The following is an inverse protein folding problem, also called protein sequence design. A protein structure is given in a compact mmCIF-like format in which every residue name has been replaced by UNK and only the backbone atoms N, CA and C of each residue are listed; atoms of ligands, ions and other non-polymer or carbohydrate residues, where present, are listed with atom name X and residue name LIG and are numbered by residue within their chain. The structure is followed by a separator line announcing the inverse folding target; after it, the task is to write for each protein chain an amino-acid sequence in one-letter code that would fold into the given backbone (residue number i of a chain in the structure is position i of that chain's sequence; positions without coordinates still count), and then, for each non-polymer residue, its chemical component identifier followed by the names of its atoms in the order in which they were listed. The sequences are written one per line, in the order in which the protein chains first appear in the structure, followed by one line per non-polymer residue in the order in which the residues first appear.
data_IF_008336093806
#
_entry.id   IF_008336093806
#
_cell.length_a   1.000
_cell.length_b   1.000
_cell.length_c   1.000
_cell.angle_alpha   90.00
_cell.angle_beta   90.00
_cell.angle_gamma   90.00
#
_symmetry.space_group_name_H-M   'P 1'
#
loop_
_entity.id
_entity.type
_entity.pdbx_description
1 polymer ?
#
# COMPACT_ATOMS: atom_id res chain seq x y z
N UNK A 1 2.49 3.52 12.45
CA UNK A 1 3.81 4.01 12.83
C UNK A 1 4.48 4.80 12.33
N UNK A 2 4.79 4.20 10.94
CA UNK A 2 5.66 4.67 10.24
C UNK A 2 5.63 6.47 9.64
N UNK A 3 4.97 7.30 10.21
CA UNK A 3 5.27 8.62 10.69
C UNK A 3 6.14 9.12 11.76
N UNK A 4 5.86 8.51 13.00
CA UNK A 4 6.87 8.52 14.19
C UNK A 4 8.05 7.93 13.73
N UNK A 5 8.53 6.96 12.92
CA UNK A 5 9.72 6.67 12.38
C UNK A 5 10.63 7.73 11.14
N UNK A 6 9.64 8.18 10.28
CA UNK A 6 10.05 9.16 9.34
C UNK A 6 10.14 11.00 9.81
N UNK A 7 9.30 10.97 11.48
CA UNK A 7 9.87 12.16 12.07
C UNK A 7 10.93 11.94 12.61
N UNK A 8 11.21 10.93 12.94
CA UNK A 8 12.69 10.34 13.89
C UNK A 8 14.16 10.66 12.79
N UNK A 9 13.70 10.11 11.91
CA UNK A 9 14.98 9.94 10.38
C UNK A 9 14.92 11.28 9.93
N UNK A 10 14.07 12.45 9.87
CA UNK A 10 13.89 13.74 9.26
C UNK A 10 14.57 14.84 10.28
N UNK A 11 14.18 14.42 11.70
CA UNK A 11 15.22 14.81 12.89
C UNK A 11 16.91 14.82 12.67
N UNK A 12 16.68 13.41 12.99
CA UNK A 12 18.21 13.05 13.19
C UNK A 12 18.87 14.07 11.64
N UNK A 13 17.80 13.83 9.82
CA UNK A 13 19.01 14.16 9.04
C UNK A 13 18.98 15.51 8.90
N UNK A 14 18.06 16.43 9.86
CA UNK A 14 18.32 17.61 9.58
C UNK A 14 19.48 18.12 10.97
N UNK A 15 19.73 17.50 11.85
CA UNK A 15 20.31 17.55 13.03
C UNK A 15 22.03 17.72 12.38
N UNK A 16 22.00 16.04 12.24
CA UNK A 16 23.65 15.25 11.19
C UNK A 16 23.87 16.02 9.82
N UNK A 17 22.79 15.78 8.91
CA UNK A 17 23.43 16.22 7.44
C UNK A 17 22.61 17.51 7.53
N UNK A 18 22.32 18.11 7.87
CA UNK A 18 21.86 19.68 8.05
C UNK A 18 22.94 20.81 7.70
N UNK A 19 23.98 20.50 8.18
CA UNK A 19 25.33 21.85 8.01
C UNK A 19 25.76 21.31 6.39
N UNK A 20 26.03 20.01 5.89
CA UNK A 20 26.43 19.39 4.51
C UNK A 20 25.69 19.72 3.74
N UNK A 21 24.04 19.65 4.08
CA UNK A 21 23.19 20.20 3.12
C UNK A 21 22.79 21.71 2.73
N UNK A 22 23.42 22.44 4.27
CA UNK A 22 23.94 23.78 3.81
C UNK A 22 24.88 24.57 2.96
N UNK A 23 25.87 23.82 3.27
CA UNK A 23 27.42 23.72 2.34
C UNK A 23 27.13 23.33 0.66
N UNK A 24 26.72 22.37 0.49
CA UNK A 24 26.78 21.42 -0.49
C UNK A 24 25.33 20.68 -0.65
N UNK A 25 24.56 21.55 -1.23
CA UNK A 25 23.00 21.24 -1.21
C UNK A 25 22.87 20.56 -2.62
N UNK A 26 23.42 19.93 -3.85
CA UNK A 26 23.13 19.82 -4.71
C UNK A 26 23.22 18.12 -4.99
N UNK A 27 24.16 17.27 -4.27
CA UNK A 27 24.23 16.22 -4.09
C UNK A 27 22.73 15.43 -3.62
N UNK A 28 22.19 16.13 -2.26
CA UNK A 28 21.15 15.89 -1.63
C UNK A 28 19.82 16.31 -2.41
N UNK A 29 19.63 17.18 -3.06
CA UNK A 29 18.57 17.45 -4.41
C UNK A 29 18.66 16.64 -5.41
N UNK A 30 20.16 15.93 -6.28
CA UNK A 30 19.85 15.07 -7.06
C UNK A 30 19.63 13.66 -6.29
N UNK A 31 20.01 13.32 -5.09
CA UNK A 31 19.14 12.06 -4.14
C UNK A 31 17.98 11.84 -4.04
N UNK A 32 17.43 13.55 -3.51
CA UNK A 32 16.00 13.37 -3.43
C UNK A 32 15.02 13.09 -4.64
N UNK A 33 15.32 13.66 -5.85
CA UNK A 33 14.91 13.54 -7.13
C UNK A 33 15.15 11.96 -7.28
N UNK A 34 16.24 10.89 -7.50
CA UNK A 34 16.25 10.19 -7.89
C UNK A 34 15.02 8.66 -6.57
N UNK A 35 15.46 8.75 -5.44
CA UNK A 35 14.46 8.82 -4.57
C UNK A 35 12.89 8.66 -4.88
N UNK A 36 12.57 10.11 -5.46
CA UNK A 36 11.27 10.39 -5.90
C UNK A 36 10.73 10.01 -6.98
N UNK A 37 11.99 9.40 -8.10
CA UNK A 37 11.57 8.61 -9.12
C UNK A 37 11.13 7.37 -9.02
N UNK A 38 12.79 6.87 -7.97
CA UNK A 38 12.57 5.39 -7.75
C UNK A 38 11.36 4.78 -7.06
N UNK A 39 10.27 5.39 -6.16
CA UNK A 39 9.34 5.64 -5.84
C UNK A 39 8.15 5.73 -6.54
N UNK A 40 8.40 6.82 -7.69
CA UNK A 40 7.06 6.92 -8.74
C UNK A 40 7.20 5.43 -9.72
N UNK A 41 8.34 4.99 -9.92
CA UNK A 41 8.32 3.65 -10.48
C UNK A 41 8.17 2.50 -9.59
N UNK A 42 8.17 2.45 -8.39
CA UNK A 42 7.47 1.26 -7.79
C UNK A 42 6.13 1.44 -7.83
N UNK A 43 5.57 2.86 -7.67
CA UNK A 43 4.22 2.33 -7.76
C UNK A 43 3.16 3.02 -9.06
N UNK A 44 4.27 2.31 -10.02
CA UNK A 44 3.98 2.05 -11.48
C UNK A 44 4.10 0.71 -11.34
N UNK A 45 4.94 0.33 -11.31
CA UNK A 45 5.48 -1.08 -12.08
C UNK A 45 5.20 -2.31 -10.99
N UNK A 46 4.97 -2.25 -9.64
CA UNK A 46 4.99 -2.87 -8.54
C UNK A 46 5.44 -4.25 -8.43
N UNK A 47 7.13 -4.54 -8.47
CA UNK A 47 8.13 -5.34 -8.88
C UNK A 47 8.00 -6.05 -7.85
N UNK A 48 7.46 -7.54 -8.19
CA UNK A 48 7.25 -8.81 -7.70
C UNK A 48 8.54 -9.16 -6.63
N UNK A 49 8.40 -9.67 -5.47
CA UNK A 49 9.44 -10.41 -5.04
C UNK A 49 10.31 -9.37 -3.62
N UNK A 50 9.82 -8.58 -3.70
CA UNK A 50 10.69 -7.20 -2.78
C UNK A 50 9.85 -7.80 -1.43
N UNK A 51 10.85 -7.84 -0.65
CA UNK A 51 10.49 -8.44 1.15
C UNK A 51 9.44 -7.38 1.61
N UNK A 52 8.38 -8.00 2.33
CA UNK A 52 7.42 -6.81 3.19
C UNK A 52 8.03 -5.93 3.81
N UNK A 53 9.14 -6.53 4.49
CA UNK A 53 9.63 -5.64 5.67
C UNK A 53 10.46 -4.10 4.58
N UNK A 54 10.91 -4.02 3.15
CA UNK A 54 11.55 -2.92 2.51
C UNK A 54 10.29 -2.56 2.11
N UNK A 55 8.82 -3.14 1.56
CA UNK A 55 8.03 -2.34 1.16
C UNK A 55 7.20 -1.36 2.17
N UNK A 56 6.96 -2.36 3.53
CA UNK A 56 6.11 -1.49 4.69
C UNK A 56 6.97 -0.50 5.39
N UNK A 57 8.78 -0.64 5.21
CA UNK A 57 8.97 0.24 6.32
C UNK A 57 9.71 1.49 6.28
N UNK A 58 10.62 0.95 4.29
CA UNK A 58 11.28 2.05 3.82
C UNK A 58 10.44 2.37 2.24
N UNK A 59 10.16 1.80 2.03
CA UNK A 59 9.25 2.00 0.13
C UNK A 59 8.23 3.30 0.54
N UNK A 60 7.45 2.81 1.47
CA UNK A 60 6.03 2.94 2.18
C UNK A 60 6.32 4.62 2.67
N UNK A 61 7.75 4.94 3.32
CA UNK A 61 8.04 6.45 3.13
C UNK A 61 7.50 7.55 2.50
N UNK A 62 8.06 7.01 0.98
CA UNK A 62 8.04 7.56 -0.47
C UNK A 62 6.78 7.74 -0.80
N UNK A 63 6.37 6.62 -1.29
CA UNK A 63 4.98 6.66 -1.62
C UNK A 63 3.76 6.83 -0.94
N UNK A 64 3.68 6.51 0.35
CA UNK A 64 3.00 7.46 1.39
C UNK A 64 3.03 8.40 1.58
N UNK A 65 4.49 9.25 1.22
CA UNK A 65 4.89 10.83 1.36
C UNK A 65 4.60 11.12 3.29
N UNK A 66 5.21 10.04 3.79
CA UNK A 66 5.06 10.13 5.35
C UNK A 66 6.49 10.68 5.28
N UNK A 67 7.48 10.63 4.77
CA UNK A 67 8.79 10.99 4.87
C UNK A 67 8.88 12.79 4.96
N UNK A 68 8.36 13.34 3.40
CA UNK A 68 8.25 14.53 2.97
C UNK A 68 7.59 15.39 3.94
N UNK A 69 6.36 14.56 4.42
CA UNK A 69 5.46 14.89 5.76
C UNK A 69 6.33 16.03 6.70
N UNK A 70 7.18 14.78 6.85
CA UNK A 70 8.13 14.62 8.69
C UNK A 70 9.11 15.64 7.93
N UNK A 71 9.47 16.11 6.88
CA UNK A 71 11.02 17.14 6.75
C UNK A 71 9.96 18.13 6.76
N UNK A 72 8.88 18.23 6.11
CA UNK A 72 7.95 19.73 6.15
C UNK A 72 7.27 20.03 8.16
N UNK A 73 7.49 19.45 8.52
CA UNK A 73 7.05 19.34 9.96
C UNK A 73 8.31 20.11 11.02
N UNK A 74 9.81 19.33 10.37
CA UNK A 74 10.90 20.13 11.00
C UNK A 74 10.74 21.39 10.24
N UNK A 75 10.74 22.01 8.91
CA UNK A 75 10.82 23.17 8.10
C UNK A 75 9.49 23.82 9.46
N UNK A 76 8.46 23.62 9.56
CA UNK A 76 7.32 24.58 10.14
C UNK A 76 8.03 24.27 11.74
N UNK A 77 8.27 23.38 12.18
CA UNK A 77 8.69 23.63 13.65
C UNK A 77 9.98 24.51 14.31
N UNK A 78 10.62 24.70 12.96
CA UNK A 78 12.23 25.00 13.30
C UNK A 78 11.56 26.69 12.77
N UNK A 79 10.67 27.27 12.64
CA UNK A 79 9.62 28.76 13.01
C UNK A 79 8.80 28.72 14.12
N UNK A 80 8.67 27.53 14.60
CA UNK A 80 7.63 28.08 15.44
C UNK A 80 8.28 28.15 16.97
N UNK A 81 9.34 27.17 17.50
CA UNK A 81 10.94 27.48 18.17
C UNK A 81 11.30 28.58 18.59
N UNK A 82 11.58 29.17 20.29
CA UNK A 82 12.43 30.10 19.83
C UNK A 82 13.86 30.21 19.49
N UNK A 83 14.24 31.30 18.90
CA UNK A 83 15.39 31.24 18.72
C UNK A 83 16.56 30.93 20.12
N UNK A 84 16.32 30.95 21.17
CA UNK A 84 17.40 30.99 22.28
C UNK A 84 18.13 29.46 22.62
N UNK A 85 17.25 28.40 21.54
CA UNK A 85 17.69 26.98 22.39
C UNK A 85 18.57 26.37 20.85
N UNK A 86 19.70 25.97 21.49
CA UNK A 86 20.84 25.40 20.98
C UNK A 86 20.70 24.79 19.42
N UNK A 87 19.72 24.16 19.16
CA UNK A 87 19.60 22.96 18.27
C UNK A 87 18.35 24.13 17.21
N UNK A 88 18.00 25.11 17.33
CA UNK A 88 17.38 25.72 16.45
C UNK A 88 17.90 27.21 16.25
N UNK A 89 19.22 27.60 16.79
CA UNK A 89 20.47 28.47 16.06
C UNK A 89 21.20 27.40 14.92
N UNK A 90 21.28 25.63 15.45
CA UNK A 90 21.59 25.63 14.34
C UNK A 90 20.27 24.65 13.17
N UNK A 91 19.59 24.84 13.28
CA UNK A 91 18.49 24.03 12.16
C UNK A 91 17.98 25.32 11.66
N UNK A 92 18.10 26.94 11.88
CA UNK A 92 17.16 28.25 11.50
C UNK A 92 18.62 28.33 10.27
N UNK A 93 19.62 28.40 9.99
CA UNK A 93 20.28 28.61 8.66
C UNK A 93 19.99 27.34 7.38
N UNK A 94 19.62 26.23 7.83
CA UNK A 94 19.48 25.05 6.65
C UNK A 94 17.71 25.52 6.27
N UNK A 95 16.93 25.69 6.86
CA UNK A 95 15.63 25.99 7.00
C UNK A 95 15.10 26.00 5.18
N UNK A 96 15.62 27.08 4.60
CA UNK A 96 15.52 27.14 2.97
C UNK A 96 15.86 26.03 2.31
N UNK A 97 17.18 25.46 2.39
CA UNK A 97 17.56 23.66 1.72
C UNK A 97 16.77 22.84 2.32
N UNK A 98 16.51 22.55 3.21
CA UNK A 98 15.54 21.84 3.78
C UNK A 98 14.29 21.75 3.28
N UNK A 99 13.81 22.90 2.83
CA UNK A 99 12.17 23.19 2.21
C UNK A 99 12.30 23.34 0.71
N UNK A 100 13.30 22.97 0.10
CA UNK A 100 13.46 22.65 -1.52
C UNK A 100 13.45 20.93 -1.35
N UNK A 101 14.27 19.97 -0.40
CA UNK A 101 14.59 18.62 -0.20
C UNK A 101 12.96 18.47 0.04
N UNK A 102 12.42 18.65 1.29
CA UNK A 102 10.93 18.36 0.89
C UNK A 102 10.04 18.91 -0.18
N UNK A 103 10.11 19.80 -0.59
CA UNK A 103 9.34 20.07 -1.75
C UNK A 103 9.99 18.88 -3.02
N UNK A 104 10.86 18.61 -3.41
CA UNK A 104 11.47 17.25 -4.07
C UNK A 104 10.93 15.99 -3.68
N UNK A 105 10.35 15.30 -2.70
CA UNK A 105 10.24 14.47 -1.79
C UNK A 105 8.63 14.27 -2.15
N UNK A 106 7.96 15.75 -1.97
CA UNK A 106 6.68 15.84 -2.14
C UNK A 106 5.89 15.84 -3.48
N UNK A 107 6.88 16.25 -4.59
CA UNK A 107 6.39 16.27 -5.97
C UNK A 107 6.45 14.89 -6.43
N UNK A 108 7.68 14.25 -5.68
CA UNK A 108 7.57 12.76 -6.24
C UNK A 108 6.05 11.89 -5.72
N UNK A 109 6.41 12.15 -4.57
CA UNK A 109 5.09 11.48 -4.03
C UNK A 109 3.27 12.02 -4.38
N UNK A 110 3.04 12.88 -4.86
CA UNK A 110 2.12 13.76 -5.68
C UNK A 110 2.29 13.34 -7.30
N UNK A 111 3.51 13.24 -7.98
CA UNK A 111 3.20 12.91 -9.31
C UNK A 111 2.85 11.33 -9.65
N UNK A 112 3.55 10.50 -8.37
CA UNK A 112 3.16 8.88 -8.58
C UNK A 112 1.60 8.83 -8.09
N UNK A 113 0.90 9.08 -6.74
CA UNK A 113 -0.31 9.59 -6.55
C UNK A 113 -1.02 9.91 -7.92
N UNK A 114 -0.75 11.36 -8.25
CA UNK A 114 -1.55 12.43 -9.17
C UNK A 114 -1.56 10.84 -10.63
N UNK A 115 -0.82 10.31 -10.64
CA UNK A 115 -0.75 9.37 -12.31
C UNK A 115 -1.61 8.01 -11.87
N UNK A 116 -1.57 7.77 -10.96
CA UNK A 116 -1.98 6.21 -10.53
C UNK A 116 -3.81 6.56 -10.10
N UNK A 117 -4.07 7.76 -10.02
CA UNK A 117 -5.02 7.87 -9.49
C UNK A 117 -6.14 8.74 -10.21
N UNK A 118 -5.18 9.64 -11.36
CA UNK A 118 -5.98 10.57 -12.44
C UNK A 118 -7.26 9.82 -13.01
N UNK A 119 -6.58 8.66 -13.44
CA UNK A 119 -7.94 7.89 -14.11
C UNK A 119 -9.86 7.90 -13.29
N UNK A 120 -9.11 7.39 -12.17
CA UNK A 120 -9.79 7.01 -11.02
C UNK A 120 -10.85 8.52 -10.85
N UNK A 121 -10.28 9.31 -10.12
CA UNK A 121 -10.52 10.85 -10.26
C UNK A 121 -11.66 11.22 -10.98
N UNK A 122 -11.27 10.98 -12.35
CA UNK A 122 -12.11 11.28 -13.91
C UNK A 122 -13.51 10.06 -13.58
N UNK A 123 -13.46 9.02 -13.13
CA UNK A 123 -14.96 8.20 -13.22
C UNK A 123 -15.59 8.27 -11.74
N UNK A 124 -14.81 8.36 -10.30
CA UNK A 124 -15.54 7.95 -8.97
C UNK A 124 -16.08 9.54 -8.40
N UNK A 125 -15.61 10.94 -9.19
CA UNK A 125 -15.52 12.06 -8.38
C UNK A 125 -15.86 12.55 -7.17
N UNK A 126 -14.32 11.98 -6.90
CA UNK A 126 -13.53 12.18 -5.55
C UNK A 126 -13.06 13.82 -5.59
N UNK A 127 -13.23 14.51 -6.53
CA UNK A 127 -13.14 15.86 -6.73
C UNK A 127 -12.46 16.94 -5.63
N UNK A 128 -12.73 16.65 -4.42
CA UNK A 128 -12.65 17.73 -2.58
C UNK A 128 -11.36 16.91 -2.18
N UNK A 129 -10.29 15.99 -2.83
CA UNK A 129 -9.21 15.81 -2.52
C UNK A 129 -8.12 16.12 -3.38
N UNK A 130 -8.70 15.80 -5.38
CA UNK A 130 -8.09 16.59 -6.03
C UNK A 130 -7.56 17.92 -6.05
N UNK A 131 -8.75 18.60 -6.08
CA UNK A 131 -8.60 19.99 -5.48
C UNK A 131 -7.56 20.75 -4.73
N UNK A 132 -7.58 19.85 -3.45
CA UNK A 132 -6.89 20.13 -2.38
C UNK A 132 -5.36 19.70 -2.91
N UNK A 133 -5.04 18.57 -3.47
CA UNK A 133 -3.65 18.50 -3.91
C UNK A 133 -3.55 19.47 -5.14
N UNK A 134 -4.33 20.28 -5.98
CA UNK A 134 -4.28 21.23 -7.25
C UNK A 134 -3.69 21.98 -6.70
N UNK A 135 -4.21 22.59 -5.53
CA UNK A 135 -3.87 24.10 -4.83
C UNK A 135 -2.68 24.37 -3.80
N UNK A 136 -2.55 22.72 -3.26
CA UNK A 136 -1.18 22.74 -2.86
C UNK A 136 0.06 23.13 -3.70
N UNK A 137 0.07 21.99 -4.83
CA UNK A 137 0.77 21.74 -5.89
C UNK A 137 0.86 23.70 -6.42
N UNK A 138 0.03 23.89 -6.95
CA UNK A 138 -0.26 25.77 -7.12
C UNK A 138 0.97 26.69 -6.39
N UNK A 139 0.43 26.75 -5.03
CA UNK A 139 1.16 27.14 -4.41
C UNK A 139 2.52 26.87 -3.59
N UNK A 140 2.98 25.35 -4.13
CA UNK A 140 4.12 24.47 -3.25
C UNK A 140 5.54 24.78 -4.66
N UNK A 141 5.04 25.01 -5.81
CA UNK A 141 6.30 25.02 -7.12
C UNK A 141 6.34 26.53 -6.96
N UNK A 142 5.92 27.59 -6.99
CA UNK A 142 6.62 29.00 -6.76
C UNK A 142 7.39 28.76 -5.83
N UNK A 143 6.82 29.07 -4.49
CA UNK A 143 7.17 29.21 -3.24
C UNK A 143 9.11 27.90 -3.35
N UNK A 144 9.27 27.23 -3.78
CA UNK A 144 10.38 26.02 -3.93
C UNK A 144 11.03 27.03 -4.67
N UNK A 145 10.41 27.44 -6.39
CA UNK A 145 11.13 28.01 -7.01
C UNK A 145 11.83 29.11 -6.32
N UNK A 146 11.21 30.42 -5.61
CA UNK A 146 11.64 31.23 -4.88
C UNK A 146 12.79 31.00 -3.90
N UNK A 147 12.76 29.77 -3.48
CA UNK A 147 13.98 29.38 -1.90
C UNK A 147 14.99 29.09 -2.78
N UNK A 148 15.23 28.92 -3.78
CA UNK A 148 16.34 28.72 -4.99
C UNK A 148 17.77 29.57 -4.64
N UNK A 149 18.82 29.79 -3.99
CA UNK A 149 19.50 30.97 -3.66
C UNK A 149 19.64 32.07 -4.82
N UNK A 150 20.35 31.31 -6.55
CA UNK A 150 20.29 32.05 -7.87
C UNK A 150 19.24 32.83 -8.26
N UNK A 151 18.19 32.69 -7.76
CA UNK A 151 16.78 33.19 -8.62
C UNK A 151 15.98 34.17 -6.94
N UNK A 152 16.40 33.71 -5.70
CA UNK A 152 16.28 34.74 -4.74
C UNK A 152 17.02 35.83 -4.59
N UNK A 153 18.21 35.94 -5.36
CA UNK A 153 19.13 37.21 -5.06
C UNK A 153 19.23 37.69 -6.39
N UNK A 154 18.39 37.54 -7.42
CA UNK A 154 17.53 38.08 -8.24
C UNK A 154 16.46 39.14 -8.52
N UNK A 155 15.77 38.89 -6.98
CA UNK A 155 14.78 39.46 -6.44
C UNK A 155 14.23 40.65 -5.63
N UNK A 156 13.50 41.17 -5.81
CA UNK A 156 14.17 42.80 -4.99
C UNK A 156 12.91 42.01 -3.11
N UNK A 157 13.72 42.11 -2.39
CA UNK A 157 13.48 41.71 -1.45
C UNK A 157 11.82 42.10 -0.48
N UNK A 158 10.79 42.99 -0.91
CA UNK A 158 10.10 43.08 -0.70
C UNK A 158 9.12 42.43 -1.29
N UNK A 159 9.06 42.21 -2.64
CA UNK A 159 8.55 41.23 -3.75
C UNK A 159 8.70 40.03 -3.15
N UNK A 160 10.17 39.04 -2.66
CA UNK A 160 10.12 37.98 -2.42
C UNK A 160 9.34 37.92 -1.03
N UNK A 161 9.60 38.45 0.22
CA UNK A 161 8.86 38.50 1.22
C UNK A 161 7.27 38.51 1.15
N UNK A 162 6.59 39.61 -0.35
CA UNK A 162 5.34 39.46 -0.13
C UNK A 162 4.97 37.75 -0.59
N UNK A 163 5.45 37.36 -1.29
CA UNK A 163 5.53 35.92 -1.81
C UNK A 163 5.67 34.52 -1.32
N UNK A 164 6.58 34.69 -0.44
CA UNK A 164 6.99 33.97 1.00
C UNK A 164 5.71 33.87 1.66
N UNK A 165 4.95 34.89 2.08
CA UNK A 165 3.55 34.81 3.30
C UNK A 165 2.52 33.43 2.64
N UNK A 166 2.53 33.85 1.09
CA UNK A 166 1.89 31.99 0.93
C UNK A 166 2.20 30.86 1.72
N UNK A 167 3.40 30.61 2.12
CA UNK A 167 3.54 29.80 2.72
C UNK A 167 2.90 29.58 3.70
N UNK A 168 2.61 30.34 4.36
CA UNK A 168 1.41 30.07 5.35
C UNK A 168 0.34 29.71 5.08
N UNK A 169 -0.10 29.61 4.17
CA UNK A 169 -1.10 29.06 3.76
C UNK A 169 -1.16 27.43 3.21
N UNK A 170 -0.14 27.52 2.61
CA UNK A 170 0.74 25.85 2.07
C UNK A 170 0.74 25.29 3.78
N UNK A 171 1.41 25.80 5.07
CA UNK A 171 1.78 25.53 6.32
C UNK A 171 0.15 25.40 7.23
N UNK A 172 -0.85 25.43 6.51
CA UNK A 172 -2.25 25.24 6.71
C UNK A 172 -2.68 24.05 6.16
N UNK A 173 -2.56 24.31 5.26
CA UNK A 173 -3.01 22.71 3.92
C UNK A 173 -2.41 21.58 4.02
N UNK A 174 -1.37 21.50 4.51
CA UNK A 174 -0.33 20.59 4.19
C UNK A 174 -0.78 19.61 5.04
N UNK A 175 -1.53 20.22 6.66
CA UNK A 175 -1.64 19.47 8.08
C UNK A 175 -3.20 18.70 7.69
N UNK A 176 -4.09 20.07 7.49
CA UNK A 176 -5.55 19.82 6.91
C UNK A 176 -5.51 18.53 6.00
N UNK A 177 -4.85 18.73 5.00
CA UNK A 177 -5.07 17.74 3.82
C UNK A 177 -4.26 16.06 4.49
N UNK A 178 -3.21 16.05 4.90
CA UNK A 178 -2.83 15.24 5.97
C UNK A 178 -3.92 14.44 6.86
N UNK A 179 -4.74 15.17 7.70
CA UNK A 179 -5.53 15.16 8.81
C UNK A 179 -6.74 14.49 8.41
N UNK A 180 -6.98 15.34 6.92
CA UNK A 180 -8.68 14.69 6.20
C UNK A 180 -8.31 13.25 5.48
N UNK A 181 -7.37 12.83 4.85
CA UNK A 181 -6.75 11.56 4.24
C UNK A 181 -6.78 10.64 5.62
N UNK A 182 -5.73 11.02 6.68
CA UNK A 182 -6.23 9.98 7.90
C UNK A 182 -7.21 9.82 8.50
N UNK A 183 -8.05 10.78 8.65
CA UNK A 183 -9.20 10.91 9.26
C UNK A 183 -10.10 10.06 8.61
N UNK A 184 -10.28 9.79 6.99
CA UNK A 184 -11.02 8.89 5.81
C UNK A 184 -10.61 7.68 7.18
N UNK A 185 -8.97 7.32 6.61
CA UNK A 185 -8.65 6.33 6.40
C UNK A 185 -8.95 5.89 8.46
N UNK A 186 -9.11 6.35 9.23
CA UNK A 186 -9.39 6.01 11.18
C UNK A 186 -10.61 5.79 11.13
N UNK A 187 -11.80 6.35 10.18
CA UNK A 187 -13.08 6.09 10.41
C UNK A 187 -13.57 4.73 9.67
N UNK A 188 -12.64 4.07 8.45
CA UNK A 188 -13.00 3.51 7.93
C UNK A 188 -12.22 2.02 8.93
N UNK A 189 -12.02 2.06 10.56
CA UNK A 189 -11.50 1.17 11.07
C UNK A 189 -9.90 0.37 10.92
N UNK A 190 -9.38 1.14 9.56
CA UNK A 190 -8.66 0.29 9.32
C UNK A 190 -6.69 0.34 10.20
N UNK A 191 -6.66 -1.03 10.40
CA UNK A 191 -5.05 -1.15 11.52
C UNK A 191 -4.27 -0.08 11.43
N UNK A 192 -3.86 1.22 12.67
CA UNK A 192 -2.84 1.75 13.04
C UNK A 192 -3.27 2.76 12.36
N UNK A 193 -4.50 2.90 11.79
CA UNK A 193 -4.84 4.46 10.71
C UNK A 193 -5.43 5.42 12.18
N UNK A 194 -5.84 5.56 13.27
CA UNK A 194 -6.32 6.11 14.22
C UNK A 194 -4.94 6.33 15.53
N UNK A 195 -3.95 5.25 15.29
CA UNK A 195 -2.72 5.59 15.98
C UNK A 195 -2.10 6.98 15.00
N UNK A 196 -1.85 6.64 13.68
CA UNK A 196 -1.22 7.76 12.70
C UNK A 196 -1.82 8.67 12.58
N UNK A 197 -3.04 9.20 12.56
CA UNK A 197 -3.94 10.55 12.80
C UNK A 197 -3.50 11.16 14.10
N UNK A 198 -3.31 10.14 15.23
CA UNK A 198 -3.10 11.07 16.87
C UNK A 198 -1.97 11.09 16.68
N UNK A 199 -0.77 10.67 16.08
CA UNK A 199 0.52 11.73 15.59
C UNK A 199 0.77 12.42 14.83
N UNK A 200 -0.19 12.55 13.69
CA UNK A 200 -0.16 13.86 12.97
C UNK A 200 -0.79 15.11 14.05
N UNK A 201 -2.02 14.76 14.57
CA UNK A 201 -2.62 15.67 15.57
C UNK A 201 -1.94 16.35 16.46
N UNK A 202 -0.78 15.40 16.90
CA UNK A 202 -0.36 16.06 18.05
C UNK A 202 0.93 16.57 17.50
N UNK A 203 1.49 16.55 16.17
CA UNK A 203 2.77 17.47 15.51
C UNK A 203 1.65 18.36 15.20
N UNK A 204 0.84 18.47 14.19
CA UNK A 204 0.29 19.48 13.78
C UNK A 204 -0.36 20.59 14.54
N UNK A 205 -1.00 19.95 15.39
CA UNK A 205 -2.19 21.20 16.25
C UNK A 205 -0.92 21.69 17.66
N UNK A 206 -0.24 20.77 17.83
CA UNK A 206 1.06 21.06 18.96
C UNK A 206 2.11 22.45 18.13
N UNK A 207 2.25 21.99 16.97
CA UNK A 207 2.43 23.47 15.73
C UNK A 207 1.88 24.54 15.89
N UNK A 208 0.54 24.04 15.57
CA UNK A 208 -0.33 25.52 15.23
C UNK A 208 -0.30 25.91 16.75
N UNK A 209 -0.93 25.30 17.96
CA UNK A 209 -0.72 26.29 19.25
C UNK A 209 0.73 26.79 19.55
N UNK A 210 1.65 26.20 19.56
CA UNK A 210 3.32 27.19 19.45
C UNK A 210 3.06 28.06 18.51
N UNK A 211 2.75 27.85 17.46
CA UNK A 211 2.59 29.09 16.14
C UNK A 211 1.99 30.15 16.92
N UNK A 212 0.85 30.26 17.26
CA UNK A 212 0.03 31.52 17.84
C UNK A 212 0.47 31.91 19.39
N UNK A 213 1.04 31.32 20.14
CA UNK A 213 1.74 31.27 20.98
C UNK A 213 2.71 32.30 20.77
N UNK A 214 3.81 31.60 19.62
CA UNK A 214 5.05 32.85 19.81
C UNK A 214 4.29 34.23 19.05
N UNK A 215 3.59 34.10 18.26
CA UNK A 215 2.46 35.23 17.79
C UNK A 215 2.25 36.00 18.76
N UNK A 216 1.54 35.54 19.74
CA UNK A 216 1.13 36.56 21.09
C UNK A 216 1.88 37.01 21.52
N UNK A 217 3.32 36.00 22.45
CA UNK A 217 4.56 36.65 22.66
C UNK A 217 5.22 38.05 22.32
N UNK A 218 5.66 37.62 20.90
CA UNK A 218 6.17 38.87 20.36
C UNK A 218 5.68 40.20 20.16
N UNK A 219 3.76 39.70 20.13
CA UNK A 219 3.04 41.20 19.63
C UNK A 219 2.37 41.91 21.01
N UNK A 220 2.30 40.89 22.01
CA UNK A 220 1.42 41.59 23.39
C UNK A 220 2.97 41.48 24.62
N UNK A 221 3.72 40.78 24.62
CA UNK A 221 4.82 40.97 25.54
C UNK A 221 4.51 40.72 26.38
N UNK A 222 3.53 39.76 26.83
CA UNK A 222 2.82 39.62 28.48
C UNK A 222 4.32 38.97 29.48
N UNK A 223 3.91 39.68 30.59
CA UNK A 223 5.12 39.76 31.74
C UNK A 223 5.20 38.33 32.06
N UNK A 224 3.67 37.52 32.30
CA UNK A 224 2.68 36.03 33.08
C UNK A 224 2.94 35.16 31.79
N UNK A 225 4.02 34.16 31.33
CA UNK A 225 3.81 33.51 30.62
C UNK A 225 3.16 32.01 31.04
N UNK A 226 2.95 32.05 32.37
CA UNK A 226 2.18 30.20 32.73
C UNK A 226 0.82 30.66 32.36
N UNK A 227 0.02 31.52 32.17
CA UNK A 227 -1.30 31.48 31.76
C UNK A 227 -1.43 31.70 30.28
N UNK A 228 -0.58 32.06 29.81
CA UNK A 228 -0.44 31.73 27.63
C UNK A 228 -0.46 30.25 27.89
N UNK A 229 0.49 29.44 28.54
CA UNK A 229 1.02 28.13 28.76
C UNK A 229 -0.05 27.23 28.61
N UNK A 230 -1.02 27.65 30.00
CA UNK A 230 -2.25 27.22 30.29
C UNK A 230 -3.36 26.98 29.37
N UNK A 231 -3.38 28.06 28.97
CA UNK A 231 -4.57 28.39 27.69
C UNK A 231 -3.95 27.66 26.04
N UNK A 232 -2.43 27.38 26.15
CA UNK A 232 -2.24 27.10 24.98
C UNK A 232 -2.53 25.32 25.25
N UNK A 233 -1.64 24.88 26.15
CA UNK A 233 -2.30 23.50 26.60
C UNK A 233 -3.69 22.96 26.44
N UNK A 234 -4.58 23.95 26.96
CA UNK A 234 -6.14 23.79 27.63
C UNK A 234 -6.57 23.39 25.48
N UNK A 235 -6.03 24.46 24.31
CA UNK A 235 -6.25 24.70 23.00
C UNK A 235 -5.92 23.31 22.34
N UNK A 236 -4.84 23.14 22.67
CA UNK A 236 -4.35 22.01 22.09
C UNK A 236 -4.93 20.85 22.94
N UNK A 237 -5.47 20.82 24.09
CA UNK A 237 -6.15 19.40 24.38
C UNK A 237 -7.83 19.04 24.44
N UNK A 238 -8.33 19.92 23.80
CA UNK A 238 -9.69 20.43 23.29
C UNK A 238 -9.78 19.50 21.61
N UNK A 239 -8.92 20.55 21.15
CA UNK A 239 -9.04 20.10 19.38
C UNK A 239 -8.34 18.56 19.67
N UNK A 240 -7.30 18.07 20.37
CA UNK A 240 -7.13 16.75 20.14
C UNK A 240 -8.11 15.92 20.23
N UNK A 241 -8.81 15.71 21.57
CA UNK A 241 -9.59 15.19 22.37
C UNK A 241 -11.34 15.00 21.27
N UNK A 242 -11.48 16.57 20.26
CA UNK A 242 -12.28 16.88 19.55
C UNK A 242 -12.00 15.64 18.60
N UNK A 243 -10.65 15.84 18.04
CA UNK A 243 -10.69 14.80 16.77
C UNK A 243 -10.98 13.06 17.53
N UNK A 244 -10.05 12.94 18.47
CA UNK A 244 -10.39 11.49 19.61
C UNK A 244 -11.87 11.07 19.49
N UNK A 245 -12.85 12.10 19.24
CA UNK A 245 -13.90 11.59 19.88
C UNK A 245 -14.85 11.98 18.42
N UNK A 246 -14.69 12.49 17.54
CA UNK A 246 -15.10 12.42 15.84
C UNK A 246 -14.86 11.25 15.15
N UNK A 247 -13.61 10.37 15.46
CA UNK A 247 -13.55 9.17 14.85
C UNK A 247 -14.37 8.05 15.84
N UNK A 248 -14.80 8.36 17.04
CA UNK A 248 -15.28 7.45 17.84
C UNK A 248 -16.69 7.50 17.58
N UNK A 249 -17.33 8.53 17.27
CA UNK A 249 -18.48 8.85 17.84
C UNK A 249 -19.85 8.33 16.46
N UNK A 250 -19.27 8.18 15.26
CA UNK A 250 -19.87 7.54 13.97
C UNK A 250 -19.43 5.76 14.06
N UNK A 251 -20.42 4.91 14.70
CA UNK A 251 -20.27 3.72 14.31
C UNK A 251 -19.75 3.30 12.43
N UNK A 252 -18.85 2.24 12.28
CA UNK A 252 -18.93 2.11 10.83
C UNK A 252 -20.23 2.02 10.36
N UNK A 253 -20.53 2.57 9.18
CA UNK A 253 -21.60 1.75 8.39
C UNK A 253 -21.19 0.33 8.04
N UNK A 254 -21.84 -0.55 8.42
CA UNK A 254 -21.56 -1.99 8.01
C UNK A 254 -22.23 -1.43 6.75
N UNK A 255 -21.67 -1.70 5.64
CA UNK A 255 -22.18 -2.39 4.73
C UNK A 255 -22.74 -3.85 4.47
N UNK A 256 -23.83 -3.77 4.46
CA UNK A 256 -24.45 -5.16 4.60
C UNK A 256 -23.69 -6.23 4.28
N UNK A 257 -23.21 -7.43 4.56
CA UNK A 257 -22.49 -8.33 4.01
C UNK A 257 -24.06 -9.09 3.08
N UNK A 258 -24.22 -9.05 1.65
CA UNK A 258 -24.86 -9.37 1.35
C UNK A 258 -25.06 -10.85 1.25
N UNK A 259 -26.13 -11.06 1.59
CA UNK A 259 -26.51 -12.43 2.11
C UNK A 259 -26.73 -13.23 0.93
N UNK A 260 -25.28 -13.93 0.45
CA UNK A 260 -25.88 -14.68 -0.11
C UNK A 260 -26.89 -16.01 -0.41
N UNK A 261 -27.69 -15.42 -0.89
CA UNK A 261 -29.08 -15.97 -1.01
C UNK A 261 -28.75 -17.76 -1.97
N UNK A 262 -28.20 -19.05 -1.52
CA UNK A 262 -28.36 -19.79 -2.65
C UNK A 262 -29.27 -19.75 -3.90
N UNK A 263 -28.53 -19.64 -5.07
CA UNK A 263 -28.73 -19.80 -6.16
C UNK A 263 -29.61 -21.49 -6.34
N UNK A 264 -30.46 -21.07 -6.28
CA UNK A 264 -31.67 -22.64 -6.57
C UNK A 264 -31.35 -22.84 -8.58
N UNK A 265 -30.95 -24.13 -8.45
CA UNK A 265 -30.90 -24.42 -10.08
C UNK A 265 -32.38 -24.87 -10.95
N UNK A 266 -32.90 -23.93 -11.12
CA UNK A 266 -34.54 -24.02 -11.49
C UNK A 266 -34.19 -24.28 -13.12
N UNK A 267 -33.99 -25.38 -13.27
CA UNK A 267 -33.91 -26.14 -14.98
C UNK A 267 -35.31 -25.95 -15.50
N UNK A 268 -35.62 -24.73 -16.58
CA UNK A 268 -37.12 -24.81 -17.25
C UNK A 268 -37.66 -24.26 -18.52
N UNK A 269 -37.05 -25.75 -19.21
CA UNK A 269 -36.96 -25.68 -20.74
C UNK A 269 -38.59 -26.10 -20.75
N UNK A 270 -38.86 -25.11 -21.24
CA UNK A 270 -40.18 -25.01 -22.35
C UNK A 270 -40.56 -24.89 -24.32
N UNK A 271 -40.40 -25.59 -24.87
CA UNK A 271 -40.26 -25.01 -26.57
C UNK A 271 -41.53 -24.51 -26.64
N UNK A 272 -41.16 -23.63 -28.07
CA UNK A 272 -42.38 -24.10 -29.24
C UNK A 272 -42.23 -22.65 -29.98
N UNK A 273 -41.40 -22.37 -30.92
CA UNK A 273 -41.87 -22.46 -32.19
C UNK A 273 -43.38 -21.60 -32.54
N UNK A 274 -43.84 -21.03 -33.64
CA UNK A 274 -42.52 -21.46 -35.18
C UNK A 274 -42.81 -19.39 -35.52
N UNK A 275 -42.08 -18.81 -36.55
CA UNK A 275 -41.97 -19.42 -38.42
C UNK A 275 -41.45 -18.31 -38.92
N UNK A 276 -40.20 -18.72 -39.76
CA UNK A 276 -39.45 -18.54 -41.38
C UNK A 276 -40.40 -17.19 -41.73
N UNK A 277 -39.33 -16.54 -42.33
CA UNK A 277 -39.27 -16.21 -43.50
C UNK A 277 -38.41 -15.14 -44.22
N UNK A 278 -37.16 -14.57 -44.93
CA UNK A 278 -36.90 -14.07 -46.15
C UNK A 278 -36.62 -12.48 -46.71
N UNK A 279 -35.31 -12.42 -46.88
CA UNK A 279 -35.54 -10.58 -47.25
C UNK A 279 -35.86 -11.23 -48.97
N UNK A 280 -35.95 -10.31 -49.46
CA UNK A 280 -35.39 -9.58 -50.49
C UNK A 280 -35.52 -8.32 -50.86
N UNK A 281 -34.93 -7.39 -51.30
CA UNK A 281 -34.12 -6.44 -52.31
C UNK A 281 -35.44 -5.08 -52.28
N UNK A 282 -34.57 -4.28 -53.10
CA UNK A 282 -34.78 -3.02 -54.46
C UNK A 282 -36.56 -2.06 -54.17
N UNK A 283 -36.18 -0.95 -53.76
CA UNK A 283 -35.99 0.18 -55.04
C UNK A 283 -37.54 0.98 -54.79
N UNK A 284 -37.33 2.38 -55.21
CA UNK A 284 -38.37 3.70 -56.09
C UNK A 284 -39.67 3.65 -54.99
N UNK A 285 -40.31 5.03 -55.26
CA UNK A 285 -39.53 6.50 -55.41
C UNK A 285 -40.51 7.47 -55.00
N UNK A 286 -40.27 8.62 -54.98
CA UNK A 286 -40.66 9.76 -55.09
C UNK A 286 -42.65 9.96 -54.23
N UNK A 287 -42.55 11.37 -53.98
CA UNK A 287 -42.35 13.12 -53.79
C UNK A 287 -42.98 13.63 -53.11
N UNK A 288 -42.97 14.77 -52.61
CA UNK A 288 -42.89 16.01 -53.66
C UNK A 288 -42.04 17.20 -52.70
N UNK A 289 -41.99 18.72 -53.63
CA UNK A 289 -42.10 19.61 -53.47
C UNK A 289 -42.31 20.60 -51.69
N UNK A 290 -41.90 22.09 -51.60
CA UNK A 290 -41.44 22.82 -51.91
C UNK A 290 -40.17 23.85 -51.47
N UNK A 291 -39.21 24.23 -52.01
CA UNK A 291 -38.74 25.11 -52.31
C UNK A 291 -39.15 26.78 -51.68
N UNK A 292 -38.16 27.79 -51.13
CA UNK A 292 -36.98 28.54 -52.20
C UNK A 292 -35.84 28.77 -51.05
N UNK A 293 -34.78 28.74 -51.56
CA UNK A 293 -33.52 29.73 -52.21
C UNK A 293 -33.37 31.03 -51.01
N UNK A 294 -32.42 31.84 -51.11
CA UNK A 294 -30.85 31.30 -52.51
C UNK A 294 -29.61 31.86 -51.24
N UNK A 295 -28.47 31.08 -51.33
CA UNK A 295 -27.38 31.69 -52.78
C UNK A 295 -26.76 32.82 -52.29
N UNK A 296 -25.19 33.24 -52.30
CA UNK A 296 -24.01 32.70 -53.47
C UNK A 296 -23.03 33.45 -53.14
N UNK A 297 -21.72 32.61 -53.16
CA UNK A 297 -20.71 31.31 -53.55
C UNK A 297 -19.59 31.45 -53.33
N UNK A 298 -19.02 30.35 -53.82
CA UNK A 298 -17.53 30.75 -54.72
C UNK A 298 -15.79 30.66 -53.54
N UNK A 299 -14.97 30.67 -53.68
CA UNK A 299 -14.84 29.23 -54.67
C UNK A 299 -12.95 28.51 -54.61
N UNK A 300 -12.63 27.44 -54.91
CA UNK A 300 -11.26 26.64 -55.51
C UNK A 300 -10.27 25.83 -54.09
N UNK A 301 -10.46 24.37 -54.20
CA UNK A 301 -9.17 23.91 -54.84
C UNK A 301 -8.15 23.84 -53.95
N UNK A 302 -7.31 22.81 -54.17
CA UNK A 302 -6.37 22.22 -53.72
C UNK A 302 -5.07 21.88 -54.33
N UNK A 303 -3.98 21.49 -53.39
CA UNK A 303 -2.45 20.14 -53.78
C UNK A 303 -1.09 20.89 -54.11
N UNK A 304 -0.40 19.97 -54.01
CA UNK A 304 1.50 20.09 -54.38
C UNK A 304 2.19 21.26 -53.69
N UNK A 305 3.25 20.96 -54.04
CA UNK A 305 4.05 19.63 -54.10
C UNK A 305 5.46 20.25 -53.76
N UNK A 306 5.99 19.01 -53.59
CA UNK A 306 7.55 19.44 -53.54
C UNK A 306 8.35 19.88 -52.66
N UNK A 307 10.09 19.24 -52.39
CA UNK A 307 10.68 18.54 -52.50
C UNK A 307 12.56 19.17 -51.99
N UNK A 308 13.30 18.37 -51.34
CA UNK A 308 14.52 17.63 -51.46
C UNK A 308 15.25 17.52 -50.18
N UNK A 309 15.87 16.65 -49.86
CA UNK A 309 16.78 15.96 -50.65
C UNK A 309 18.40 16.71 -49.72
N UNK A 310 19.29 15.52 -49.35
CA UNK A 310 19.25 14.44 -48.93
C UNK A 310 20.17 13.95 -47.71
N UNK A 311 20.94 12.74 -46.91
CA UNK A 311 20.60 11.06 -47.55
C UNK A 311 20.72 10.45 -46.32
N UNK A 312 20.81 9.43 -46.47
CA UNK A 312 21.57 7.96 -46.29
C UNK A 312 22.86 8.06 -45.00
N UNK A 313 22.78 6.42 -44.50
CA UNK A 313 22.48 5.16 -44.79
C UNK A 313 22.46 4.61 -43.36
N UNK A 314 21.62 3.65 -43.16
CA UNK A 314 21.52 2.11 -42.94
C UNK A 314 22.37 1.21 -42.91
N UNK A 315 22.93 0.04 -41.65
CA UNK A 315 23.10 -1.24 -41.17
C UNK A 315 23.31 -2.26 -40.17
N UNK A 316 22.36 -3.07 -40.20
CA UNK A 316 22.38 -3.83 -39.40
C UNK A 316 23.05 -5.13 -39.60
N UNK A 317 24.04 -5.90 -39.10
CA UNK A 317 23.97 -7.37 -39.21
C UNK A 317 24.84 -8.37 -38.17
N UNK A 318 24.37 -9.54 -37.72
CA UNK A 318 25.16 -10.38 -36.55
C UNK A 318 25.65 -11.49 -36.80
N UNK A 319 26.76 -11.73 -36.64
CA UNK A 319 26.94 -13.09 -36.13
C UNK A 319 27.79 -13.81 -35.01
N UNK A 320 27.86 -15.04 -34.54
CA UNK A 320 28.55 -15.62 -33.29
C UNK A 320 30.33 -15.59 -33.76
N UNK A 321 31.36 -16.52 -33.54
CA UNK A 321 31.34 -17.90 -33.01
C UNK A 321 32.24 -18.00 -31.54
N UNK A 322 32.26 -18.90 -30.64
CA UNK A 322 33.01 -19.72 -30.03
C UNK A 322 34.49 -19.71 -30.27
N UNK A 323 35.72 -20.25 -29.47
CA UNK A 323 36.50 -21.48 -29.10
C UNK A 323 37.56 -21.05 -27.71
N UNK A 324 37.54 -21.37 -26.73
CA UNK A 324 37.62 -23.00 -25.60
C UNK A 324 38.82 -22.88 -25.27
N UNK A 325 39.31 -23.21 -23.45
CA UNK A 325 39.96 -24.45 -22.79
C UNK A 325 39.86 -24.45 -21.48
N UNK A 326 38.75 -25.30 -21.03
CA UNK A 326 38.93 -26.55 -20.70
C UNK A 326 39.66 -27.17 -19.78
N UNK A 327 39.20 -27.60 -18.90
CA UNK A 327 40.34 -28.59 -17.64
C UNK A 327 38.94 -29.28 -16.68
N UNK A 328 38.84 -30.43 -17.00
CA UNK A 328 37.89 -30.91 -15.95
C UNK A 328 38.58 -31.84 -15.24
N UNK A 329 38.68 -32.38 -13.98
CA UNK A 329 37.36 -33.55 -13.95
C UNK A 329 37.45 -34.53 -12.91
N UNK A 330 36.24 -35.10 -11.97
CA UNK A 330 35.69 -35.84 -11.57
C UNK A 330 36.49 -36.36 -10.23
N UNK A 331 35.39 -36.69 -9.10
CA UNK A 331 34.79 -37.87 -8.85
C UNK A 331 34.32 -37.99 -7.44
N UNK A 332 33.16 -39.17 -7.22
CA UNK A 332 32.78 -39.90 -5.68
C UNK A 332 32.66 -39.50 -4.82
N UNK A 333 31.54 -40.32 -3.87
CA UNK A 333 31.75 -40.42 -2.48
C UNK A 333 32.30 -41.80 -2.27
N UNK A 334 31.88 -42.21 -0.99
CA UNK A 334 31.28 -42.26 0.41
C UNK A 334 31.73 -42.10 1.42
N UNK A 335 31.25 -42.79 3.01
CA UNK A 335 31.41 -42.90 4.09
C UNK A 335 32.70 -42.41 5.13
N UNK A 336 33.27 -42.59 6.49
CA UNK A 336 31.85 -43.20 7.46
C UNK A 336 32.49 -42.92 8.81
N UNK A 337 31.32 -42.41 10.41
CA UNK A 337 32.14 -42.41 11.25
C UNK A 337 31.08 -42.52 12.46
N UNK A 338 30.16 -43.07 13.23
CA UNK A 338 31.18 -43.09 14.26
C UNK A 338 31.19 -42.91 15.70
N UNK A 339 30.26 -42.52 16.69
CA UNK A 339 30.56 -43.58 17.73
C UNK A 339 31.51 -43.79 18.59
N UNK A 340 31.34 -43.73 20.15
CA UNK A 340 30.62 -44.00 20.92
C UNK A 340 31.31 -43.33 22.13
N UNK A 341 30.82 -42.95 23.44
CA UNK A 341 30.81 -43.73 24.97
C UNK A 341 31.77 -43.00 26.23
N UNK A 342 31.26 -42.50 26.88
CA UNK A 342 30.85 -43.11 28.27
C UNK A 342 32.46 -42.94 29.24
N UNK A 343 32.58 -42.38 30.52
CA UNK A 343 31.66 -43.15 31.06
C UNK A 343 31.31 -41.92 32.50
N UNK A 344 30.42 -42.32 33.56
CA UNK A 344 30.62 -42.73 35.18
C UNK A 344 29.65 -41.41 36.13
N UNK A 345 28.03 -41.76 36.66
CA UNK A 345 28.08 -41.31 37.82
C UNK A 345 28.20 -42.34 39.08
N UNK A 346 28.06 -41.46 40.12
CA UNK A 346 27.19 -42.55 40.95
C UNK A 346 26.76 -41.83 42.36
N UNK A 347 25.99 -42.68 42.54
CA UNK A 347 24.69 -42.57 43.71
C UNK A 347 24.12 -41.45 44.19
N UNK A 348 22.83 -40.95 44.66
CA UNK A 348 22.24 -42.04 46.07
C UNK A 348 20.64 -41.02 45.80
N UNK A 349 19.59 -41.84 47.00
CA UNK A 349 19.42 -43.01 47.70
C UNK A 349 17.78 -42.78 48.47
N UNK A 350 16.84 -43.66 48.64
CA UNK A 350 16.85 -44.98 48.86
C UNK A 350 15.06 -45.23 49.24
N UNK A 351 14.46 -46.59 48.81
CA UNK A 351 13.42 -47.18 49.40
C UNK A 351 12.50 -46.26 49.49
N UNK A 352 11.25 -47.20 49.41
CA UNK A 352 10.49 -48.23 49.53
C UNK A 352 8.38 -48.63 48.85
N UNK A 353 8.20 -49.59 49.49
CA UNK A 353 8.83 -51.67 49.36
C UNK A 353 7.84 -52.01 48.22
N UNK A 354 7.60 -53.38 48.44
CA UNK A 354 6.35 -54.43 47.97
C UNK A 354 5.90 -55.08 49.00
N UNK A 355 4.75 -56.39 49.11
CA UNK A 355 4.80 -57.39 48.02
C UNK A 355 3.70 -58.02 47.45
N UNK A 356 3.45 -58.74 46.23
CA UNK A 356 2.56 -60.06 46.56
C UNK A 356 2.46 -61.32 46.79
N UNK A 357 1.82 -62.08 47.11
CA UNK A 357 2.31 -63.46 45.82
C UNK A 357 0.95 -64.46 45.02
N UNK A 358 1.02 -65.29 44.35
CA UNK A 358 0.25 -65.89 43.74
C UNK A 358 0.76 -67.10 44.12
N UNK A 359 -0.58 -68.24 43.47
CA UNK A 359 -0.25 -69.67 42.91
C UNK A 359 -2.04 -70.61 42.75
N UNK A 360 -2.16 -70.75 41.61
CA UNK A 360 -2.51 -72.47 40.53
C UNK A 360 -3.48 -72.84 41.37
N UNK A 361 -4.34 -72.64 40.36
CA UNK A 361 -4.90 -73.76 40.16
C UNK A 361 -6.11 -75.05 40.88
N UNK A 362 -7.05 -75.79 40.23
CA UNK A 362 -7.16 -76.45 38.90
C UNK A 362 -8.84 -76.83 38.18
N UNK A 363 -9.05 -76.84 37.23
CA UNK A 363 -10.08 -77.36 36.17
C UNK A 363 -11.62 -78.02 36.84
N UNK A 364 -12.46 -77.44 36.07
CA UNK A 364 -13.51 -78.77 35.38
C UNK A 364 -14.14 -78.03 34.05
N UNK A 365 -14.37 -78.90 33.23
CA UNK A 365 -14.62 -78.96 31.52
C UNK A 365 -16.36 -79.42 31.55
N UNK A 366 -17.20 -79.30 30.86
CA UNK A 366 -17.52 -79.57 29.24
C UNK A 366 -18.88 -79.34 29.37
N UNK A 367 -19.60 -79.09 28.14
CA UNK A 367 -19.18 -78.98 26.64
C UNK A 367 -19.24 -77.92 25.99
N UNK A 368 -19.30 -77.60 25.02
CA UNK A 368 -19.37 -76.65 23.07
C UNK A 368 -20.80 -75.96 23.26
N UNK A 369 -20.43 -74.53 22.87
CA UNK A 369 -21.45 -74.32 21.84
C UNK A 369 -20.49 -73.93 20.65
N UNK A 370 -20.42 -73.88 19.22
CA UNK A 370 -19.82 -73.44 18.72
C UNK A 370 -19.50 -71.91 18.37
N UNK A 371 -18.59 -70.75 18.48
CA UNK A 371 -18.71 -69.36 18.45
C UNK A 371 -19.10 -69.17 16.59
N UNK A 372 -19.84 -67.86 16.59
CA UNK A 372 -20.06 -67.41 15.11
C UNK A 372 -18.80 -66.97 14.37
N UNK A 373 -18.84 -67.22 13.05
CA UNK A 373 -17.74 -66.88 12.51
C UNK A 373 -17.30 -65.22 12.37
N UNK A 374 -16.03 -65.13 13.30
CA UNK A 374 -15.97 -63.89 13.13
C UNK A 374 -15.77 -62.85 11.52
N UNK A 375 -16.63 -62.36 10.78
CA UNK A 375 -16.67 -61.17 9.99
C UNK A 375 -15.29 -60.71 9.71
N UNK A 376 -14.12 -60.97 9.46
CA UNK A 376 -12.71 -59.73 9.27
C UNK A 376 -13.54 -58.55 8.91
N UNK A 377 -13.51 -57.39 9.86
CA UNK A 377 -13.87 -56.09 9.34
C UNK A 377 -12.33 -55.84 8.31
N UNK A 378 -12.43 -54.88 6.94
CA UNK A 378 -11.74 -54.73 6.15
C UNK A 378 -10.62 -53.84 6.92
N UNK A 379 -9.40 -54.32 6.82
CA UNK A 379 -8.40 -53.40 6.80
C UNK A 379 -8.51 -51.76 6.43
N UNK A 380 -7.95 -50.78 7.71
CA UNK A 380 -8.70 -49.68 7.63
C UNK A 380 -7.91 -48.81 5.93
N UNK A 381 -8.46 -48.52 5.32
CA UNK A 381 -8.55 -48.18 4.15
C UNK A 381 -7.16 -46.74 3.84
N UNK A 382 -6.13 -47.23 3.42
CA UNK A 382 -4.52 -45.85 3.47
C UNK A 382 -5.66 -44.51 3.59
N UNK A 383 -5.44 -43.89 4.49
CA UNK A 383 -5.86 -42.77 4.97
C UNK A 383 -5.40 -41.70 3.28
N UNK A 384 -6.28 -40.97 2.51
CA UNK A 384 -5.70 -40.23 1.22
C UNK A 384 -4.69 -39.26 1.58
N UNK A 385 -3.31 -39.38 1.19
CA UNK A 385 -2.47 -38.51 1.50
C UNK A 385 -2.79 -36.98 0.73
N UNK A 386 -3.75 -36.20 1.08
CA UNK A 386 -3.54 -35.11 0.94
C UNK A 386 -2.39 -34.04 0.96
N UNK A 387 -2.24 -33.52 -0.18
CA UNK A 387 -1.43 -32.28 -0.36
C UNK A 387 -1.56 -31.02 0.36
N UNK A 388 -2.43 -30.68 1.21
CA UNK A 388 -3.03 -29.80 2.27
C UNK A 388 -3.56 -30.16 3.18
N UNK A 389 -3.44 -29.78 4.43
CA UNK A 389 -4.21 -30.46 5.82
C UNK A 389 -5.32 -29.40 5.44
N UNK A 390 -6.44 -29.87 6.28
CA UNK A 390 -7.64 -29.44 6.30
C UNK A 390 -8.13 -28.97 7.57
N UNK A 391 -8.61 -27.52 7.55
CA UNK A 391 -8.39 -26.46 8.38
C UNK A 391 -8.81 -24.59 7.51
N UNK A 392 -8.78 -24.02 8.42
CA UNK A 392 -8.39 -22.55 8.03
C UNK A 392 -7.36 -22.30 8.43
N UNK A 393 -6.26 -21.48 6.79
CA UNK A 393 -5.09 -21.01 7.10
C UNK A 393 -5.40 -19.56 6.80
N UNK A 394 -4.58 -18.66 7.43
CA UNK A 394 -4.23 -17.34 7.01
C UNK A 394 -3.42 -17.01 6.48
N UNK A 395 -3.25 -16.29 5.60
CA UNK A 395 -2.07 -16.10 4.81
C UNK A 395 -1.67 -14.39 4.67
N UNK A 396 -1.00 -13.57 4.13
CA UNK A 396 -0.85 -11.95 3.78
C UNK A 396 0.21 -11.87 2.81
N UNK A 397 0.07 -10.90 2.06
CA UNK A 397 0.69 -10.38 0.95
C UNK A 397 0.52 -8.44 0.64
N UNK A 398 1.28 -7.66 0.22
CA UNK A 398 1.02 -6.51 0.17
C UNK A 398 0.92 -6.33 -1.45
N UNK A 399 -0.67 -4.89 -1.28
CA UNK A 399 -1.05 -5.28 -2.67
C UNK A 399 -0.95 -3.61 -3.25
N UNK A 400 -1.65 -3.20 -3.22
CA UNK A 400 -1.61 -1.67 -3.68
C UNK A 400 -0.87 -0.61 -3.16
N UNK A 401 -1.05 -0.22 -1.85
CA UNK A 401 -0.83 0.50 -0.71
C UNK A 401 -1.52 0.05 0.79
N UNK A 402 -1.39 -1.37 1.18
CA UNK A 402 -1.81 -2.01 2.29
C UNK A 402 -1.29 -3.71 2.14
N UNK A 403 -1.26 -3.92 3.38
CA UNK A 403 -1.21 -5.49 3.43
C UNK A 403 -2.81 -5.95 2.80
N UNK A 404 -2.86 -7.09 2.21
CA UNK A 404 -4.19 -7.60 2.47
C UNK A 404 -4.20 -9.21 3.44
N UNK A 405 -5.08 -9.52 3.97
CA UNK A 405 -5.09 -10.30 5.05
C UNK A 405 -6.32 -10.90 4.06
N UNK A 406 -5.70 -12.66 3.97
CA UNK A 406 -6.88 -13.66 3.27
C UNK A 406 -6.61 -14.95 4.36
N UNK A 407 -8.07 -14.83 4.76
CA UNK A 407 -8.62 -16.44 5.26
C UNK A 407 -8.69 -17.87 4.72
N UNK A 408 -7.91 -18.93 3.95
CA UNK A 408 -8.53 -19.72 3.25
C UNK A 408 -8.64 -20.95 3.82
N UNK A 409 -10.17 -21.95 3.92
CA UNK A 409 -10.58 -22.56 3.94
C UNK A 409 -10.17 -24.08 3.11
N UNK A 410 -9.59 -24.86 3.96
CA UNK A 410 -9.53 -26.16 2.87
C UNK A 410 -9.63 -27.34 3.38
N UNK A 411 -10.54 -28.41 2.45
CA UNK A 411 -10.89 -29.64 2.86
C UNK A 411 -10.70 -30.44 2.10
N UNK A 412 -10.16 -31.48 2.16
CA UNK A 412 -10.07 -32.53 1.11
C UNK A 412 -9.47 -32.18 -0.51
N UNK A 413 -8.02 -31.56 -0.46
CA UNK A 413 -7.29 -30.94 -1.02
C UNK A 413 -8.60 -29.54 -1.40
N UNK A 414 -9.50 -29.81 -1.63
CA UNK A 414 -10.13 -28.40 -2.39
C UNK A 414 -10.63 -27.34 -0.77
N UNK A 415 -10.07 -26.11 -2.00
CA UNK A 415 -10.12 -25.08 -1.38
C UNK A 415 -11.75 -24.19 -1.06
N UNK A 416 -12.58 -24.59 -0.13
CA UNK A 416 -14.09 -23.96 0.25
C UNK A 416 -14.47 -22.97 0.31
N UNK A 417 -13.89 -22.20 1.16
CA UNK A 417 -14.37 -20.67 1.19
C UNK A 417 -12.46 -19.64 0.81
N UNK A 418 -13.21 -18.51 0.99
CA UNK A 418 -12.27 -17.37 0.83
C UNK A 418 -12.64 -16.63 1.03
N UNK A 419 -12.13 -15.83 2.89
CA UNK A 419 -12.48 -14.44 2.99
C UNK A 419 -11.15 -13.38 3.38
N UNK A 420 -11.89 -12.24 3.97
CA UNK A 420 -10.53 -11.35 3.72
C UNK A 420 -10.65 -9.71 3.70
N UNK A 421 -9.63 -9.35 4.41
CA UNK A 421 -9.83 -7.86 4.51
C UNK A 421 -8.38 -7.20 4.54
N UNK A 422 -8.64 -5.66 3.93
CA UNK A 422 -7.46 -4.88 3.55
C UNK A 422 -7.08 -4.67 4.20
N UNK A 423 -5.59 -4.01 4.49
CA UNK A 423 -5.17 -2.51 5.13
C UNK A 423 -4.71 -1.38 4.07
N UNK A 424 -5.23 -1.79 2.78
CA UNK A 424 -5.40 -0.59 1.79
C UNK A 424 -5.71 0.93 1.78
N UNK A 425 -6.07 2.00 1.45
CA UNK A 425 -6.17 3.35 1.97
C UNK A 425 -7.74 3.81 0.99
N UNK A 426 -8.10 2.61 0.06
CA UNK A 426 -9.46 2.81 -0.38
C UNK A 426 -10.36 1.43 -0.73
N UNK A 427 -10.58 0.85 0.06
CA UNK A 427 -11.32 -0.54 0.67
C UNK A 427 -12.30 -0.80 -0.99
N UNK A 428 -12.89 0.15 -1.40
CA UNK A 428 -13.44 -0.17 -2.52
C UNK A 428 -13.10 -1.37 -3.56
N UNK A 429 -11.61 -1.01 -3.96
CA UNK A 429 -10.82 -1.96 -4.96
C UNK A 429 -10.79 -3.12 -4.60
N UNK A 430 -10.33 -3.14 -3.11
CA UNK A 430 -10.46 -4.67 -2.15
C UNK A 430 -12.13 -5.08 -2.68
N UNK A 431 -12.97 -5.21 -2.39
CA UNK A 431 -13.89 -5.17 -2.65
C UNK A 431 -14.37 -5.40 -4.04
N UNK A 432 -13.65 -4.83 -4.81
CA UNK A 432 -14.86 -5.25 -6.30
C UNK A 432 -13.15 -6.45 -6.53
N UNK A 433 -12.07 -6.24 -6.15
CA UNK A 433 -11.14 -7.18 -6.98
C UNK A 433 -11.62 -8.69 -6.08
N UNK A 434 -11.74 -8.69 -4.61
CA UNK A 434 -12.27 -9.70 -3.84
C UNK A 434 -13.59 -10.71 -4.90
N UNK A 435 -14.59 -9.63 -4.95
CA UNK A 435 -15.39 -9.81 -6.14
C UNK A 435 -15.21 -10.69 -7.49
N UNK A 436 -14.19 -10.50 -7.84
CA UNK A 436 -13.65 -11.14 -9.36
C UNK A 436 -12.66 -12.35 -9.09
N UNK A 437 -11.61 -11.93 -8.08
CA UNK A 437 -10.49 -13.08 -7.77
C UNK A 437 -11.13 -14.24 -6.88
N UNK A 438 -12.09 -13.88 -6.44
CA UNK A 438 -12.52 -15.12 -5.17
C UNK A 438 -13.10 -16.39 -5.93
N UNK A 439 -14.13 -16.17 -6.84
CA UNK A 439 -14.98 -16.70 -7.45
C UNK A 439 -14.29 -17.45 -8.72
N UNK A 440 -12.74 -16.71 -8.96
CA UNK A 440 -12.52 -16.80 -10.24
C UNK A 440 -11.68 -18.36 -9.36
N UNK A 441 -10.34 -18.03 -8.41
CA UNK A 441 -9.70 -18.96 -7.47
C UNK A 441 -10.57 -20.59 -6.93
N UNK A 442 -11.68 -19.62 -6.45
CA UNK A 442 -13.03 -20.93 -6.29
C UNK A 442 -13.24 -21.93 -7.56
N UNK A 443 -13.04 -21.58 -8.11
CA UNK A 443 -13.55 -22.13 -9.65
C UNK A 443 -12.32 -22.87 -10.20
N UNK A 444 -11.06 -22.64 -10.58
CA UNK A 444 -9.40 -22.93 -10.87
C UNK A 444 -9.18 -23.52 -9.52
N UNK A 445 -9.35 -23.53 -8.66
CA UNK A 445 -8.49 -24.13 -7.52
C UNK A 445 -7.14 -23.80 -7.20
N UNK A 446 -6.81 -22.80 -8.02
CA UNK A 446 -5.64 -22.08 -8.23
C UNK A 446 -5.11 -20.47 -7.66
N UNK A 447 -4.50 -20.09 -7.14
CA UNK A 447 -4.27 -18.53 -6.89
C UNK A 447 -4.01 -18.25 -7.87
N UNK A 448 -3.50 -18.38 -9.03
CA UNK A 448 -2.91 -18.05 -10.50
C UNK A 448 -4.04 -17.84 -10.98
N UNK A 449 -4.67 -16.59 -11.15
CA UNK A 449 -5.71 -16.15 -11.98
C UNK A 449 -5.77 -14.84 -12.44
N UNK A 450 -6.65 -14.24 -13.53
CA UNK A 450 -6.55 -12.86 -13.95
C UNK A 450 -6.76 -11.88 -13.20
N UNK A 451 -6.33 -10.72 -12.94
CA UNK A 451 -6.65 -9.72 -12.13
C UNK A 451 -7.72 -8.67 -12.82
N UNK A 452 -8.42 -8.05 -11.88
CA UNK A 452 -9.53 -7.06 -12.14
C UNK A 452 -8.79 -5.93 -12.94
N UNK A 453 -9.20 -5.34 -13.92
CA UNK A 453 -8.63 -4.50 -14.46
C UNK A 453 -8.79 -3.02 -13.69
N UNK A 454 -8.25 -2.18 -13.53
CA UNK A 454 -8.43 -0.93 -12.61
C UNK A 454 -8.05 -1.62 -10.89
N UNK A 455 -7.52 -2.66 -10.49
CA UNK A 455 -8.00 -3.17 -9.44
C UNK A 455 -6.37 -4.58 -9.46
N UNK A 456 -6.07 -4.07 -10.02
CA UNK A 456 -4.66 -5.31 -10.58
C UNK A 456 -4.08 -5.45 -9.65
N UNK A 457 -3.26 -4.16 -8.84
CA UNK A 457 -2.04 -4.30 -7.87
C UNK A 457 -3.12 -4.96 -6.27
N UNK A 458 -4.54 -4.61 -6.01
CA UNK A 458 -5.19 -5.65 -5.22
C UNK A 458 -5.67 -6.84 -5.10
N UNK A 459 -5.65 -7.48 -6.64
CA UNK A 459 -5.99 -8.66 -7.57
C UNK A 459 -4.81 -9.33 -6.86
N UNK A 460 -3.58 -9.03 -7.74
CA UNK A 460 -2.30 -9.57 -6.85
C UNK A 460 -1.71 -10.07 -5.58
N UNK A 461 -2.11 -8.80 -4.92
CA UNK A 461 -2.19 -9.07 -3.06
C UNK A 461 -3.23 -9.97 -2.98
N UNK A 462 -4.43 -9.79 -3.41
CA UNK A 462 -4.92 -11.00 -2.84
C UNK A 462 -4.48 -12.72 -3.06
N UNK A 463 -4.42 -12.64 -4.43
CA UNK A 463 -3.36 -13.74 -5.14
C UNK A 463 -2.19 -13.98 -4.23
N UNK A 464 -1.72 -13.61 -3.69
CA UNK A 464 0.03 -13.53 -3.14
C UNK A 464 -0.37 -13.54 -1.57
N UNK A 465 -1.88 -13.45 -0.95
CA UNK A 465 -1.93 -13.44 0.18
C UNK A 465 -2.44 -15.07 0.04
N UNK A 466 -3.13 -15.14 -0.89
CA UNK A 466 -3.94 -16.94 -0.84
C UNK A 466 -2.54 -18.23 -1.33
N UNK A 467 -1.82 -17.46 -1.70
CA UNK A 467 -0.34 -18.07 -2.04
C UNK A 467 0.26 -18.47 -0.94
N UNK A 468 0.56 -17.93 0.03
CA UNK A 468 1.17 -17.70 1.68
C UNK A 468 -0.03 -18.96 2.59
N UNK A 469 -0.94 -18.51 2.18
CA UNK A 469 -2.09 -19.36 3.16
C UNK A 469 -2.01 -20.52 2.84
N UNK A 470 -1.89 -21.47 1.23
CA UNK A 470 -1.92 -22.52 0.54
C UNK A 470 -0.46 -23.24 1.11
N UNK A 471 0.90 -22.10 1.18
CA UNK A 471 2.16 -22.59 1.32
C UNK A 471 1.67 -23.03 2.70
N UNK A 472 1.70 -22.32 4.09
CA UNK A 472 1.30 -22.74 5.47
C UNK A 472 0.62 -23.85 5.32
N UNK A 473 -0.07 -24.40 4.43
CA UNK A 473 -1.38 -25.46 4.56
C UNK A 473 -0.89 -26.46 4.43
N UNK A 474 0.18 -26.93 3.68
CA UNK A 474 0.76 -28.14 3.16
C UNK A 474 1.47 -29.05 4.17
N UNK A 475 0.92 -30.23 3.44
CA UNK A 475 1.66 -31.48 4.51
C UNK A 475 3.25 -31.58 4.29
N UNK A 476 4.16 -31.83 4.50
CA UNK A 476 5.21 -31.78 4.52
C UNK A 476 6.16 -32.93 5.13
#
# INVERSE_FOLDING_TARGET
MLFLISLVIAACFAVFCGETLRKHPAPFYAAAAVMSIDAVCVLQLHPTGIPDFLNQYVIAQFTKGTLAAACWAVVMWTGAISYQNPLMKKLMPQRGQLSIFSAILTLGHAAGYGISFFPRWLQHGEYANFIVCVVLMLIMIPLTVLSVRKIRKKLKPTKWKAIQRTAYLFYFLIPAHVLLVNFKLAKAGRSGAFFSLLVYAAVFVGYAVCRIRKWYLTAKKPERHMGLNAVAFAAFAVIFSGICFAVRTEKPQTTQAAEVVPTEIVTAVSSTDITTTALPAESETKAVSTTVTASESDITTAAESESTAASASETSESDTTETEAVSNENNDQPEEQAAQDIPAQPAAQQQDASPEPAAQQPTVQEPAAEPPAQQQQPDPEPAPSYRYRNGTFSGSAYGYDGMIHVEVTIQDDVITNITGTTDESEAVYFIDAQNFVVPAILNTQSPDVDALSGATFTSQGIMGAVRAALESALNG
#
